data_IF_408774823546
#
_entry.id   IF_408774823546
#
_cell.length_a   1.000
_cell.length_b   1.000
_cell.length_c   1.000
_cell.angle_alpha   90.00
_cell.angle_beta   90.00
_cell.angle_gamma   90.00
#
_symmetry.space_group_name_H-M   'P 1'
#
loop_
_entity.id
_entity.type
_entity.pdbx_description
1 polymer ?
#
# COMPACT_ATOMS: atom_id res chain seq x y z
N UNK A 1 16.96 -0.76 3.64
CA UNK A 1 16.56 -0.11 2.48
C UNK A 1 15.83 1.50 2.78
N UNK A 2 16.18 2.14 2.24
CA UNK A 2 15.65 3.84 2.44
C UNK A 2 14.78 3.78 1.29
N UNK A 3 13.43 3.35 2.18
CA UNK A 3 12.02 3.84 1.21
C UNK A 3 11.38 5.31 1.23
N UNK A 4 11.82 5.88 -0.09
CA UNK A 4 11.29 6.99 0.59
C UNK A 4 9.51 7.28 -0.40
N UNK A 5 8.33 7.24 0.73
CA UNK A 5 7.20 7.41 0.55
C UNK A 5 6.54 8.53 0.37
N UNK A 6 6.27 8.70 -1.10
CA UNK A 6 5.32 10.08 -1.44
C UNK A 6 3.71 9.86 -1.52
N UNK A 7 2.93 10.89 -1.29
CA UNK A 7 1.61 10.57 -1.74
C UNK A 7 1.15 11.03 -2.94
N UNK A 8 -0.32 9.91 -3.23
CA UNK A 8 -0.47 9.70 -4.45
C UNK A 8 0.53 8.59 -4.87
N UNK A 9 1.25 7.78 -4.07
CA UNK A 9 2.28 6.53 -4.33
C UNK A 9 1.13 5.37 -4.07
N UNK A 10 0.39 4.62 -4.90
CA UNK A 10 0.28 3.09 -4.90
C UNK A 10 1.52 2.15 -4.52
N UNK A 11 0.52 1.85 -3.14
CA UNK A 11 1.07 0.09 -2.72
C UNK A 11 0.48 -0.80 -2.89
N UNK A 12 1.20 -2.01 -2.92
CA UNK A 12 -0.03 -3.60 -3.42
C UNK A 12 0.25 -4.08 -2.13
N UNK A 13 -0.75 -4.29 -0.77
CA UNK A 13 -0.93 -4.89 0.05
C UNK A 13 -1.73 -6.03 0.16
N UNK A 14 -0.43 -7.51 0.58
CA UNK A 14 -1.30 -8.50 0.77
C UNK A 14 -1.76 -8.87 1.87
N UNK A 15 -3.32 -9.30 2.26
CA UNK A 15 -4.14 -8.76 3.68
C UNK A 15 -4.37 -10.02 3.85
N UNK A 16 -4.31 -10.90 5.52
CA UNK A 16 -4.62 -11.64 6.05
C UNK A 16 -6.16 -12.03 6.29
N UNK A 17 -6.42 -12.91 6.85
CA UNK A 17 -6.08 -14.43 6.64
C UNK A 17 -4.73 -15.38 5.95
N UNK A 18 -5.19 -15.09 4.86
CA UNK A 18 -4.65 -16.31 3.84
C UNK A 18 -3.15 -15.29 2.85
N UNK A 19 -3.19 -14.07 3.12
CA UNK A 19 -2.18 -13.19 2.07
C UNK A 19 -2.91 -13.58 0.47
N UNK A 20 -3.68 -14.91 -0.14
CA UNK A 20 -3.91 -14.67 -1.02
C UNK A 20 -4.68 -13.45 -1.99
N UNK A 21 -5.25 -12.62 -1.26
CA UNK A 21 -5.37 -11.25 -1.96
C UNK A 21 -4.56 -10.09 -1.67
N UNK A 22 -4.00 -9.73 -2.89
CA UNK A 22 -3.52 -8.76 -2.98
C UNK A 22 -4.43 -6.56 -3.16
N UNK A 23 -4.14 -5.40 -2.79
CA UNK A 23 -4.96 -4.86 -2.83
C UNK A 23 -4.31 -3.75 -2.59
N UNK A 24 -4.87 -2.41 -3.57
CA UNK A 24 -4.07 -1.00 -4.24
C UNK A 24 -4.73 -0.46 -2.97
N UNK A 25 -3.89 0.48 -2.38
CA UNK A 25 -3.71 1.24 -1.73
C UNK A 25 -3.01 2.56 -1.98
N UNK A 26 -3.44 3.53 -1.97
CA UNK A 26 -2.91 5.21 -2.30
C UNK A 26 -2.81 5.71 -0.99
N UNK A 27 -1.33 6.40 -0.94
CA UNK A 27 -0.59 6.79 -0.07
C UNK A 27 -1.06 8.75 -0.11
N UNK A 28 -1.86 8.54 0.95
CA UNK A 28 -2.86 10.25 1.20
C UNK A 28 -1.91 10.73 1.90
N UNK A 29 -1.25 10.12 2.88
CA UNK A 29 0.17 11.46 3.47
C UNK A 29 1.28 10.67 3.73
N UNK A 30 2.08 11.35 4.31
CA UNK A 30 3.67 10.19 4.10
C UNK A 30 4.22 11.33 5.27
N UNK A 31 4.31 11.08 6.43
CA UNK A 31 5.17 12.01 7.38
C UNK A 31 6.25 11.25 7.69
N UNK A 32 7.20 12.03 8.89
CA UNK A 32 8.50 11.10 9.32
C UNK A 32 8.30 9.82 10.01
N UNK A 33 7.01 9.83 11.29
CA UNK A 33 6.81 8.72 11.62
C UNK A 33 5.46 7.73 10.83
N UNK A 34 4.79 8.35 10.46
CA UNK A 34 3.15 8.12 10.26
C UNK A 34 3.65 8.24 8.72
N UNK A 35 2.92 6.98 8.02
CA UNK A 35 2.50 6.80 6.84
C UNK A 35 0.90 6.80 6.53
N UNK A 36 -0.07 6.93 6.12
CA UNK A 36 -1.58 7.37 5.76
C UNK A 36 -2.09 6.63 4.50
N UNK A 37 -2.99 6.17 4.06
CA UNK A 37 -3.19 5.22 2.74
C UNK A 37 -5.05 4.73 2.88
N UNK A 38 -5.24 5.08 1.82
CA UNK A 38 -6.66 4.99 1.50
C UNK A 38 -6.82 3.58 0.34
N UNK A 39 -7.78 2.64 0.43
CA UNK A 39 -7.90 1.91 -0.07
C UNK A 39 -8.12 2.25 -1.40
N UNK A 40 -7.88 2.05 -2.31
CA UNK A 40 -8.17 2.18 -4.10
C UNK A 40 -9.26 2.58 -4.22
N UNK A 41 -9.77 3.51 -4.77
CA UNK A 41 -11.10 3.76 -5.23
C UNK A 41 -12.24 3.58 -4.27
N UNK A 42 -11.74 3.51 -2.87
CA UNK A 42 -12.68 3.13 -1.65
C UNK A 42 -12.33 4.17 -0.71
N UNK A 43 -12.28 5.40 -0.60
CA UNK A 43 -11.50 6.48 0.48
C UNK A 43 -11.93 6.44 1.75
N UNK A 44 -12.87 5.46 1.78
CA UNK A 44 -13.61 4.63 3.57
C UNK A 44 -12.85 3.93 4.19
N UNK A 45 -12.45 3.14 3.46
CA UNK A 45 -10.92 2.45 4.10
C UNK A 45 -10.06 3.05 3.84
N UNK A 46 -9.37 3.26 5.44
CA UNK A 46 -8.05 4.00 5.24
C UNK A 46 -7.21 2.66 6.44
N UNK A 47 -5.64 2.88 6.49
CA UNK A 47 -4.82 2.20 6.83
C UNK A 47 -3.53 2.97 7.04
N UNK A 48 -3.09 3.40 8.19
CA UNK A 48 -2.05 3.96 8.98
C UNK A 48 -0.80 3.29 9.45
N UNK A 49 -0.12 3.17 9.23
CA UNK A 49 1.46 2.65 9.62
C UNK A 49 2.59 3.48 10.09
N UNK A 50 3.10 3.16 11.49
CA UNK A 50 4.15 3.88 11.77
C UNK A 50 5.58 4.00 10.32
N UNK A 51 6.46 4.49 10.17
CA UNK A 51 7.16 4.08 8.93
C UNK A 51 8.05 2.79 9.47
N UNK A 52 8.57 2.82 10.18
CA UNK A 52 9.33 1.09 11.02
C UNK A 52 8.41 -0.10 10.32
N UNK A 53 7.59 0.08 10.78
CA UNK A 53 6.27 -1.53 10.59
C UNK A 53 5.87 -1.74 9.31
N UNK A 54 5.85 -0.05 8.03
CA UNK A 54 5.63 -0.44 6.72
C UNK A 54 6.85 -0.89 6.23
N UNK A 55 8.29 -0.03 6.59
CA UNK A 55 9.68 -1.32 6.05
C UNK A 55 9.62 -2.65 6.40
N UNK A 56 9.10 -2.40 7.32
CA UNK A 56 9.10 -3.89 8.27
C UNK A 56 8.38 -5.05 7.23
N UNK A 57 7.18 -4.90 6.49
CA UNK A 57 5.78 -4.83 5.75
C UNK A 57 6.84 -4.77 4.20
N UNK A 58 7.53 -4.30 3.68
CA UNK A 58 8.33 -4.34 2.65
C UNK A 58 9.33 -5.39 2.48
N UNK A 59 10.39 -5.47 4.17
CA UNK A 59 11.22 -6.25 3.64
C UNK A 59 10.98 -7.83 3.66
N UNK A 60 9.22 -8.01 4.61
CA UNK A 60 8.61 -9.43 4.44
C UNK A 60 7.81 -9.53 2.80
N UNK A 61 7.76 -8.58 2.31
CA UNK A 61 6.80 -8.60 1.09
C UNK A 61 5.64 -9.15 1.12
N UNK A 62 5.12 -8.24 2.31
CA UNK A 62 3.92 -8.04 2.52
C UNK A 62 3.31 -7.22 1.77
N UNK A 63 3.96 -5.85 1.86
CA UNK A 63 3.72 -4.59 1.05
C UNK A 63 4.99 -4.97 -0.27
N UNK A 64 4.20 -3.58 -1.51
CA UNK A 64 5.66 -3.20 -2.11
C UNK A 64 4.91 -2.02 -2.95
N UNK A 65 5.75 -1.35 -4.03
CA UNK A 65 5.13 -0.01 -4.41
C UNK A 65 4.43 -0.60 -5.46
N UNK A 66 3.63 -0.45 -6.13
CA UNK A 66 2.92 -0.71 -7.17
C UNK A 66 3.93 -0.07 -8.78
N UNK A 67 3.86 -0.99 -9.93
CA UNK A 67 4.54 -0.58 -11.09
C UNK A 67 3.15 0.44 -11.85
N UNK A 68 3.56 1.20 -12.98
CA UNK A 68 2.99 1.95 -13.26
C UNK A 68 1.58 0.98 -14.23
N UNK A 69 2.61 0.11 -15.03
CA UNK A 69 1.60 -1.16 -15.92
C UNK A 69 0.49 -1.51 -14.84
N UNK A 70 0.69 -1.49 -13.61
CA UNK A 70 0.26 -2.66 -12.52
C UNK A 70 -1.34 -1.91 -12.21
N UNK A 71 -1.13 -0.15 -12.92
CA UNK A 71 -2.34 0.71 -12.08
C UNK A 71 -3.40 0.24 -12.37
N UNK A 72 -4.51 -0.28 -11.42
CA UNK A 72 -5.80 -0.60 -11.74
C UNK A 72 -6.57 0.48 -12.50
N UNK A 73 -6.94 -0.59 -13.38
CA UNK A 73 -7.98 0.54 -14.24
C UNK A 73 -9.60 0.20 -14.17
N UNK A 74 -9.47 -0.01 -13.12
CA UNK A 74 -11.18 -0.41 -11.95
C UNK A 74 -10.76 -0.87 -10.92
N UNK A 75 -11.13 -1.81 -10.26
CA UNK A 75 -11.91 -2.36 -8.87
C UNK A 75 -10.04 -1.73 -7.67
N UNK A 76 -10.69 -2.37 -7.10
CA UNK A 76 -9.40 -2.17 -6.05
C UNK A 76 -8.14 -3.05 -5.45
N UNK A 77 -8.88 -4.38 -6.15
CA UNK A 77 -7.90 -6.26 -6.09
C UNK A 77 -7.12 -5.80 -6.93
N UNK A 78 -6.21 -6.11 -6.69
CA UNK A 78 -4.79 -6.88 -7.47
C UNK A 78 -4.99 -7.66 -8.15
N UNK A 79 -4.94 -8.06 -9.27
CA UNK A 79 -5.53 -9.50 -9.99
C UNK A 79 -4.31 -9.50 -11.05
N UNK A 80 -2.73 -9.49 -10.35
CA UNK A 80 -1.49 -9.62 -11.12
C UNK A 80 -0.53 -10.59 -11.19
#
# INVERSE_FOLDING_TARGET
>A
MDIEFKKGQLLILKVAPYYEKEYFYEITSAGEKLVRASLYHSPKVKKSWSREELESMFNLGIARIAKEHEKPRGGAEFSG
#
